data_IF_581865128840
#
_entry.id   IF_581865128840
#
_cell.length_a   1.000
_cell.length_b   1.000
_cell.length_c   1.000
_cell.angle_alpha   90.00
_cell.angle_beta   90.00
_cell.angle_gamma   90.00
#
_symmetry.space_group_name_H-M   'P 1'
#
loop_
_entity.id
_entity.type
_entity.pdbx_description
1 polymer ?
#
# COMPACT_ATOMS: atom_id res chain seq x y z
N UNK A 1 -23.49 -8.33 10.40
CA UNK A 1 -21.88 -8.62 9.92
C UNK A 1 -21.27 -8.36 9.29
N UNK A 2 -20.51 -7.01 8.96
CA UNK A 2 -19.83 -6.53 7.69
C UNK A 2 -18.42 -6.40 7.67
N UNK A 3 -17.86 -6.70 6.55
CA UNK A 3 -16.71 -6.75 6.41
C UNK A 3 -16.49 -5.39 5.97
N UNK A 4 -14.83 -5.22 6.78
CA UNK A 4 -14.49 -3.19 6.55
C UNK A 4 -13.48 -3.34 5.72
N UNK A 5 -14.06 -3.41 4.36
CA UNK A 5 -13.88 -2.62 2.72
C UNK A 5 -12.77 -1.85 3.37
N UNK A 6 -11.44 -1.99 3.26
CA UNK A 6 -10.59 -0.78 3.21
C UNK A 6 -10.35 -0.43 1.91
N UNK A 7 -11.43 0.38 1.58
CA UNK A 7 -11.56 0.99 0.26
C UNK A 7 -10.98 2.48 0.80
N UNK A 8 -9.77 2.74 0.05
CA UNK A 8 -9.49 3.42 -0.21
C UNK A 8 -10.21 4.50 -0.90
N UNK A 9 -10.62 5.76 -0.44
CA UNK A 9 -11.35 6.82 -0.37
C UNK A 9 -10.49 7.73 -1.44
N UNK A 10 -10.70 7.77 -2.61
CA UNK A 10 -10.43 9.02 -3.68
C UNK A 10 -11.56 8.81 -4.64
N UNK A 11 -12.88 9.59 -4.28
CA UNK A 11 -14.10 10.05 -4.90
C UNK A 11 -12.94 11.22 -5.71
N UNK A 12 -12.36 11.46 -6.72
CA UNK A 12 -12.37 12.04 -7.70
C UNK A 12 -13.82 12.21 -8.32
N UNK A 13 -14.26 13.93 -8.14
CA UNK A 13 -15.30 14.38 -9.04
C UNK A 13 -14.90 15.30 -9.97
N UNK A 14 -14.56 14.62 -11.42
CA UNK A 14 -14.08 15.28 -12.89
C UNK A 14 -15.45 15.43 -13.59
N UNK A 15 -15.55 16.80 -13.61
CA UNK A 15 -17.16 17.22 -14.33
C UNK A 15 -16.60 17.80 -15.83
N UNK A 16 -16.51 17.24 -16.74
CA UNK A 16 -16.26 17.15 -18.18
C UNK A 16 -13.92 16.93 -18.63
N UNK A 17 -14.06 15.54 -19.25
CA UNK A 17 -14.03 15.47 -20.84
C UNK A 17 -13.73 14.35 -21.31
N UNK A 18 -13.82 13.88 -22.24
CA UNK A 18 -14.12 11.97 -23.31
C UNK A 18 -12.71 12.02 -23.04
N UNK A 19 -11.99 10.72 -22.58
CA UNK A 19 -11.53 10.01 -22.73
C UNK A 19 -11.08 9.04 -21.85
N UNK A 20 -12.00 7.97 -21.84
CA UNK A 20 -12.08 6.60 -20.53
C UNK A 20 -10.51 5.98 -21.10
N UNK A 21 -9.59 7.09 -19.98
CA UNK A 21 -8.39 6.17 -19.79
C UNK A 21 -8.86 5.45 -18.86
N UNK A 22 -8.49 3.73 -18.98
CA UNK A 22 -8.43 2.89 -18.34
C UNK A 22 -7.72 3.08 -16.80
N UNK A 23 -7.69 3.67 -15.83
CA UNK A 23 -6.73 3.85 -14.73
C UNK A 23 -6.40 2.54 -14.14
N UNK A 24 -5.45 2.68 -14.34
CA UNK A 24 -5.04 0.90 -14.38
C UNK A 24 -5.18 0.72 -12.62
N UNK A 25 -5.89 0.73 -12.11
CA UNK A 25 -5.85 0.19 -11.07
C UNK A 25 -4.90 -0.64 -10.44
N UNK A 26 -4.01 -0.39 -9.77
CA UNK A 26 -2.45 -1.20 -9.12
C UNK A 26 -3.27 -1.51 -7.92
N UNK A 27 -3.61 -3.12 -8.24
CA UNK A 27 -3.79 -3.75 -6.77
C UNK A 27 -2.83 -4.55 -6.54
N UNK A 28 -2.52 -4.65 -5.46
CA UNK A 28 -1.55 -5.26 -4.72
C UNK A 28 -1.94 -6.78 -4.73
N UNK A 29 -0.13 -7.77 -4.14
CA UNK A 29 -0.98 -9.29 -4.95
C UNK A 29 -1.69 -9.81 -3.59
N UNK A 30 -2.81 -10.88 -3.35
CA UNK A 30 -2.85 -11.08 -1.62
C UNK A 30 -2.03 -11.38 -0.69
N UNK A 31 -0.50 -11.76 -1.78
CA UNK A 31 0.44 -12.27 -0.89
C UNK A 31 1.16 -10.53 -0.07
N UNK A 32 1.35 -9.81 -0.78
CA UNK A 32 1.89 -8.46 -0.49
C UNK A 32 1.43 -7.60 0.46
N UNK A 33 -0.70 -7.72 0.46
CA UNK A 33 -0.99 -7.18 0.88
C UNK A 33 -1.37 -8.20 2.60
N UNK A 34 -1.37 -9.30 2.79
CA UNK A 34 -0.83 -10.08 4.13
C UNK A 34 0.26 -9.36 4.76
N UNK A 35 2.11 -9.74 3.98
CA UNK A 35 2.62 -9.19 4.57
C UNK A 35 2.91 -7.82 4.83
N UNK A 36 2.31 -7.12 4.25
CA UNK A 36 2.21 -5.85 4.14
C UNK A 36 1.09 -5.53 5.77
N UNK A 37 0.18 -5.81 5.65
CA UNK A 37 -0.68 -5.90 7.08
C UNK A 37 0.03 -6.43 8.13
N UNK A 38 0.88 -7.37 8.06
CA UNK A 38 1.57 -8.09 9.52
C UNK A 38 2.86 -7.14 9.81
N UNK A 39 3.12 -6.52 9.27
CA UNK A 39 4.32 -5.62 9.28
C UNK A 39 3.50 -4.19 9.61
N UNK A 40 2.30 -3.82 9.46
CA UNK A 40 2.34 -2.61 9.87
C UNK A 40 1.65 -2.85 11.49
N UNK A 41 0.52 -3.86 11.58
CA UNK A 41 0.91 -4.50 13.13
C UNK A 41 1.60 -4.22 13.96
N UNK A 42 2.94 -4.70 13.37
CA UNK A 42 4.54 -5.25 13.95
C UNK A 42 4.98 -3.61 14.85
N UNK A 43 4.82 -2.78 13.47
CA UNK A 43 5.30 -1.33 13.61
C UNK A 43 4.14 -0.52 14.46
N UNK A 44 3.10 -0.51 14.27
CA UNK A 44 2.16 0.11 15.74
C UNK A 44 2.75 -0.67 16.80
N UNK A 45 2.75 -1.91 17.04
CA UNK A 45 3.23 -2.64 18.19
C UNK A 45 4.32 -2.15 18.95
N UNK A 46 5.24 -1.95 17.76
CA UNK A 46 6.91 -1.33 18.87
C UNK A 46 6.69 0.31 18.46
N UNK A 47 4.84 1.19 18.42
CA UNK A 47 4.87 2.30 18.38
C UNK A 47 5.71 3.04 17.75
N UNK A 48 6.04 2.56 16.03
CA UNK A 48 7.05 3.69 15.75
C UNK A 48 5.68 4.05 14.34
N UNK A 49 5.84 5.34 14.47
CA UNK A 49 5.23 6.06 13.24
C UNK A 49 5.43 5.07 11.80
N UNK A 50 4.57 4.70 11.14
CA UNK A 50 4.51 4.96 9.87
C UNK A 50 4.00 6.26 9.02
N UNK A 51 5.01 6.56 8.29
CA UNK A 51 5.20 8.35 7.79
C UNK A 51 5.15 8.05 6.55
N UNK A 52 4.94 6.98 5.93
CA UNK A 52 4.75 6.63 4.31
C UNK A 52 4.56 5.25 3.81
N UNK A 53 3.30 5.18 2.91
CA UNK A 53 3.20 3.95 2.45
C UNK A 53 3.14 4.02 1.02
N UNK A 54 3.61 3.69 0.03
CA UNK A 54 3.36 3.71 -1.59
C UNK A 54 3.39 2.97 -2.08
N UNK A 55 2.35 2.24 -3.24
CA UNK A 55 2.80 1.33 -4.20
C UNK A 55 3.45 2.14 -5.26
N UNK A 56 4.65 1.57 -5.95
CA UNK A 56 5.31 1.60 -7.62
C UNK A 56 4.88 1.19 -8.38
N UNK A 57 4.26 1.43 -9.32
CA UNK A 57 3.64 1.28 -10.28
C UNK A 57 4.64 0.45 -11.36
N UNK A 58 6.05 0.99 -11.10
CA UNK A 58 6.72 0.52 -12.63
C UNK A 58 7.62 -0.85 -12.02
N UNK A 59 7.66 -0.86 -10.37
CA UNK A 59 8.06 -1.64 -10.08
C UNK A 59 7.13 -2.93 -8.67
N UNK A 60 5.97 -2.40 -9.03
CA UNK A 60 4.79 -3.34 -8.20
C UNK A 60 5.11 -3.40 -6.99
N UNK A 61 5.91 -2.90 -6.46
CA UNK A 61 6.25 -3.41 -4.36
C UNK A 61 5.71 -2.58 -3.62
N UNK A 62 5.55 -2.22 -2.60
CA UNK A 62 4.84 -1.55 -1.50
C UNK A 62 6.53 -1.20 -1.04
N UNK A 63 6.40 -0.13 -0.57
CA UNK A 63 7.37 0.51 0.30
C UNK A 63 6.45 1.16 0.66
N UNK A 64 7.32 1.15 2.73
CA UNK A 64 6.80 1.27 3.77
C UNK A 64 8.07 2.32 4.80
N UNK A 65 7.96 3.19 4.75
CA UNK A 65 8.80 4.11 5.34
C UNK A 65 8.34 4.20 7.15
N UNK A 66 9.00 3.98 8.04
CA UNK A 66 8.42 3.78 10.04
C UNK A 66 9.56 4.40 10.36
N UNK A 67 8.86 5.86 10.99
CA UNK A 67 10.37 6.12 11.56
C UNK A 67 11.07 7.43 10.82
N UNK A 68 12.89 7.35 11.14
CA UNK A 68 13.48 8.08 10.33
C UNK A 68 14.55 7.01 9.73
N UNK A 69 14.20 6.02 9.93
CA UNK A 69 15.44 5.02 9.45
C UNK A 69 15.14 3.61 8.70
N UNK A 70 13.98 3.46 9.43
CA UNK A 70 13.57 2.04 8.53
C UNK A 70 12.55 2.40 7.46
N UNK A 71 13.18 1.27 6.36
CA UNK A 71 12.79 0.99 4.95
C UNK A 71 12.21 -0.41 5.01
N UNK A 72 10.85 -0.25 4.52
CA UNK A 72 10.24 -1.59 4.41
C UNK A 72 9.96 -1.82 3.08
N UNK A 73 10.42 -2.60 1.99
CA UNK A 73 9.75 -3.18 0.62
C UNK A 73 9.22 -4.37 0.71
N UNK A 74 8.39 -4.70 0.35
CA UNK A 74 7.63 -5.70 -0.33
C UNK A 74 7.25 -5.81 -1.72
N UNK A 75 8.09 -7.15 -1.85
CA UNK A 75 7.87 -7.73 -3.48
C UNK A 75 6.81 -8.46 -3.49
N UNK A 76 6.09 -8.33 -4.79
CA UNK A 76 4.79 -9.45 -5.25
C UNK A 76 4.87 -10.49 -4.90
N UNK A 77 5.48 -11.51 -4.55
CA UNK A 77 5.67 -12.33 -3.87
C UNK A 77 5.57 -12.86 -2.09
N UNK A 78 5.59 -11.77 -2.17
CA UNK A 78 4.77 -10.99 -0.38
C UNK A 78 6.44 -11.60 0.69
N UNK A 79 7.67 -11.46 -0.16
CA UNK A 79 8.93 -11.39 0.70
C UNK A 79 9.12 -9.58 1.00
N UNK A 80 9.83 -9.72 2.18
CA UNK A 80 9.55 -8.45 2.91
C UNK A 80 11.48 -8.06 3.23
N UNK A 81 11.51 -7.37 2.65
CA UNK A 81 13.07 -6.61 2.99
C UNK A 81 13.02 -5.31 3.73
N UNK A 82 14.09 -5.20 4.47
CA UNK A 82 14.01 -4.19 5.49
C UNK A 82 15.21 -3.55 5.28
N UNK A 83 15.75 -2.65 5.22
CA UNK A 83 16.64 -1.55 5.59
C UNK A 83 16.98 -0.39 6.50
#
# INVERSE_FOLDING_TARGET
MQPLSIVCCLKKCDRNSHTIKYEVKLEPTPEQLRSFYRMSVRMSNLLRPINLVRMDERTKRIVMLVGDTIEIEIYPNGEVVTK
#
